data_IF_370780805647
#
_entry.id   IF_370780805647
#
_cell.length_a   1.000
_cell.length_b   1.000
_cell.length_c   1.000
_cell.angle_alpha   90.00
_cell.angle_beta   90.00
_cell.angle_gamma   90.00
#
_symmetry.space_group_name_H-M   'P 1'
#
loop_
_entity.id
_entity.type
_entity.pdbx_description
1 polymer ?
#
# COMPACT_ATOMS: atom_id res chain seq x y z
N UNK A 1 4.30 20.15 14.53
CA UNK A 1 4.47 19.10 14.98
C UNK A 1 4.71 18.17 13.99
N UNK A 2 4.92 16.59 14.33
CA UNK A 2 4.34 15.75 13.44
C UNK A 2 3.73 14.63 13.57
N UNK A 3 3.11 14.99 14.41
CA UNK A 3 1.68 13.72 15.10
C UNK A 3 0.53 14.05 14.13
N UNK A 4 0.53 15.16 13.38
CA UNK A 4 -0.61 15.95 12.89
C UNK A 4 -0.63 15.35 11.06
N UNK A 5 0.30 15.15 10.89
CA UNK A 5 0.87 14.62 9.78
C UNK A 5 0.98 13.25 9.61
N UNK A 6 1.10 12.22 10.72
CA UNK A 6 1.13 10.85 10.24
C UNK A 6 -0.53 10.58 10.42
N UNK A 7 -1.09 11.58 11.03
CA UNK A 7 -2.50 11.22 10.89
C UNK A 7 -3.40 11.23 9.12
N UNK A 8 -3.12 12.56 8.71
CA UNK A 8 -3.03 13.01 7.41
C UNK A 8 -2.50 11.59 6.28
N UNK A 9 -1.43 11.43 6.39
CA UNK A 9 -0.95 10.23 5.53
C UNK A 9 -1.28 9.02 5.63
N UNK A 10 -1.82 8.56 7.32
CA UNK A 10 -2.60 7.20 7.15
C UNK A 10 -3.80 7.59 6.35
N UNK A 11 -5.01 8.76 6.22
CA UNK A 11 -5.69 8.88 5.83
C UNK A 11 -5.98 8.83 4.23
N UNK A 12 -4.95 9.36 3.92
CA UNK A 12 -4.11 9.30 2.56
C UNK A 12 -3.79 8.03 2.15
N UNK A 13 -3.36 7.02 2.71
CA UNK A 13 -3.05 5.95 2.75
C UNK A 13 -4.55 4.57 2.17
N UNK A 14 -5.41 5.03 3.34
CA UNK A 14 -6.54 4.48 3.05
C UNK A 14 -7.08 5.01 1.93
N UNK A 15 -7.06 6.42 1.58
CA UNK A 15 -7.95 6.78 0.06
C UNK A 15 -7.36 6.29 -1.03
N UNK A 16 -5.83 5.93 -1.29
CA UNK A 16 -5.35 5.00 -2.15
C UNK A 16 -6.02 3.42 -2.42
N UNK A 17 -6.29 2.82 -1.64
CA UNK A 17 -6.67 2.05 -1.59
C UNK A 17 -8.00 1.62 -2.36
N UNK A 18 -7.34 0.20 -3.52
CA UNK A 18 -8.47 0.08 -4.34
C UNK A 18 -10.10 -0.51 -3.99
N UNK A 19 -10.95 -0.50 -4.96
CA UNK A 19 -12.23 -0.99 -4.61
C UNK A 19 -11.86 -2.44 -4.12
N UNK A 20 -10.99 -3.24 -4.21
CA UNK A 20 -10.99 -4.72 -4.28
C UNK A 20 -10.15 -4.77 -2.49
N UNK A 21 -9.76 -3.81 -2.37
CA UNK A 21 -9.00 -3.86 -0.59
C UNK A 21 -7.91 -3.85 -0.82
N UNK A 22 -7.03 -3.11 -2.24
CA UNK A 22 -5.83 -3.93 -2.02
C UNK A 22 -4.78 -2.52 -2.63
N UNK A 23 -3.49 -2.67 -2.74
CA UNK A 23 -2.77 -1.54 -3.44
C UNK A 23 -1.58 -1.86 -4.01
N UNK A 24 -1.90 -1.44 -5.72
CA UNK A 24 -0.91 -1.28 -6.74
C UNK A 24 -0.03 -0.71 -6.11
N UNK A 25 1.40 -1.30 -7.04
CA UNK A 25 2.89 -0.78 -7.05
C UNK A 25 2.61 0.50 -8.16
N UNK A 26 2.73 2.16 -7.95
CA UNK A 26 2.75 3.21 -8.61
C UNK A 26 4.02 3.65 -8.96
N UNK A 27 5.31 2.59 -9.27
CA UNK A 27 5.99 2.45 -9.61
C UNK A 27 6.21 1.21 -10.86
N UNK A 28 7.76 1.42 -11.58
CA UNK A 28 7.58 0.21 -12.17
C UNK A 28 9.39 -0.07 -12.53
N UNK A 29 9.72 -1.62 -12.80
CA UNK A 29 11.28 -1.15 -13.12
C UNK A 29 11.65 -0.28 -13.78
N UNK A 30 10.58 0.13 -14.76
CA UNK A 30 11.18 0.41 -16.27
C UNK A 30 12.59 0.19 -17.00
N UNK A 31 12.19 -1.85 -16.81
CA UNK A 31 13.24 -2.79 -17.66
C UNK A 31 12.09 -4.10 -17.43
N UNK A 32 12.81 -4.89 -18.53
CA UNK A 32 12.41 -6.79 -17.84
C UNK A 32 10.91 -6.33 -17.87
N UNK A 33 10.13 -6.04 -18.41
CA UNK A 33 8.55 -5.50 -18.62
C UNK A 33 8.20 -7.02 -18.65
N UNK A 34 7.93 -8.49 -19.12
CA UNK A 34 8.15 -9.23 -18.67
C UNK A 34 7.90 -10.13 -17.53
N UNK A 35 9.01 -10.26 -16.67
CA UNK A 35 9.07 -10.48 -15.14
C UNK A 35 8.57 -9.28 -14.43
N UNK A 36 8.53 -8.23 -14.74
CA UNK A 36 8.15 -6.98 -14.26
C UNK A 36 6.08 -6.87 -14.27
N UNK A 37 5.49 -7.84 -15.21
CA UNK A 37 4.15 -8.00 -14.94
C UNK A 37 4.06 -9.50 -14.20
N UNK A 38 4.57 -10.19 -14.00
CA UNK A 38 4.50 -11.16 -13.23
C UNK A 38 4.90 -10.51 -11.68
N UNK A 39 6.43 -10.07 -11.47
CA UNK A 39 6.44 -9.51 -10.06
C UNK A 39 5.55 -8.23 -9.64
N UNK A 40 4.70 -8.04 -10.61
CA UNK A 40 3.71 -6.77 -9.56
C UNK A 40 2.29 -7.25 -9.41
N UNK A 41 2.54 -8.51 -9.45
CA UNK A 41 1.22 -9.46 -8.41
C UNK A 41 1.77 -9.79 -7.35
N UNK A 42 3.12 -9.91 -7.16
CA UNK A 42 3.76 -10.02 -6.04
C UNK A 42 3.65 -8.76 -4.97
N UNK A 43 3.94 -7.78 -5.90
CA UNK A 43 4.44 -6.48 -5.30
C UNK A 43 2.89 -5.87 -4.32
N UNK A 44 1.96 -6.27 -5.47
CA UNK A 44 0.41 -6.09 -5.19
C UNK A 44 -0.29 -6.78 -3.53
N UNK A 45 0.41 -8.01 -3.77
CA UNK A 45 0.26 -8.72 -2.30
C UNK A 45 0.92 -8.39 -1.17
N UNK A 46 2.64 -7.93 -1.06
CA UNK A 46 3.45 -7.27 -0.24
C UNK A 46 2.47 -6.29 0.11
N UNK A 47 2.42 -5.34 -0.50
CA UNK A 47 1.90 -3.79 -0.33
C UNK A 47 0.44 -4.11 0.47
N UNK A 48 -0.20 -4.82 -0.01
CA UNK A 48 -1.27 -4.83 0.56
C UNK A 48 -1.15 -5.18 1.87
N UNK A 49 -0.38 -6.28 1.99
CA UNK A 49 -0.17 -6.90 3.82
C UNK A 49 0.78 -5.85 4.74
N UNK A 50 1.41 -5.32 3.97
CA UNK A 50 2.02 -4.06 4.52
C UNK A 50 1.41 -3.01 5.07
N UNK A 51 0.66 -2.16 4.11
CA UNK A 51 -0.34 -1.55 4.66
C UNK A 51 -1.24 -1.54 5.29
N UNK A 52 -1.83 -3.00 5.46
CA UNK A 52 -2.97 -3.67 6.53
C UNK A 52 -2.40 -3.34 7.71
N UNK A 53 -0.99 -3.86 7.71
CA UNK A 53 -0.21 -4.32 9.44
C UNK A 53 0.01 -2.67 9.60
N UNK A 54 0.30 -1.88 8.94
CA UNK A 54 0.67 -0.77 9.04
C UNK A 54 -0.25 0.19 10.06
N UNK A 55 -1.43 0.18 8.82
CA UNK A 55 -2.84 0.35 9.36
C UNK A 55 -3.32 -0.38 11.20
N UNK A 56 -3.11 -1.31 11.29
CA UNK A 56 -3.30 -1.61 12.65
C UNK A 56 -2.06 -1.27 13.62
N UNK A 57 -0.98 -1.13 13.29
CA UNK A 57 -0.28 -0.70 14.16
C UNK A 57 -0.32 0.48 14.49
N UNK A 58 -1.14 1.13 14.07
CA UNK A 58 -2.02 2.91 14.42
C UNK A 58 -3.07 2.79 14.67
N UNK A 59 -3.89 1.46 14.79
CA UNK A 59 -5.44 1.89 15.62
C UNK A 59 -6.31 1.92 14.62
N UNK A 60 -5.95 1.89 13.13
CA UNK A 60 -6.87 2.16 12.10
C UNK A 60 -8.00 1.37 11.70
N UNK A 61 -7.61 0.06 11.71
CA UNK A 61 -8.32 -0.67 11.58
C UNK A 61 -8.21 -2.14 12.55
N UNK A 62 -9.35 -2.94 12.52
CA UNK A 62 -9.48 -4.22 13.18
C UNK A 62 -9.23 -5.38 12.10
N UNK A 63 -8.09 -6.24 12.93
CA UNK A 63 -8.25 -7.02 12.36
C UNK A 63 -8.76 -8.43 13.06
#
# INVERSE_FOLDING_TARGET
MYQDVIAADLDALIQKMGQDGTWEPNWSWGRYDEEWRLAKEEWKGYLTLHHLMTLKSFGRIAL
#
